data_IF_718196721126
#
_entry.id   IF_718196721126
#
_cell.length_a   1.000
_cell.length_b   1.000
_cell.length_c   1.000
_cell.angle_alpha   90.00
_cell.angle_beta   90.00
_cell.angle_gamma   90.00
#
_symmetry.space_group_name_H-M   'P 1'
#
loop_
_entity.id
_entity.type
_entity.pdbx_description
1 polymer ?
#
# COMPACT_ATOMS: atom_id res chain seq x y z
N UNK A 1 10.05 -3.04 17.77
CA UNK A 1 10.55 -4.53 17.86
C UNK A 1 12.09 -4.25 17.43
N UNK A 2 12.71 -5.13 18.10
CA UNK A 2 14.49 -5.09 17.54
C UNK A 2 14.24 -5.87 16.65
N UNK A 3 14.38 -5.54 15.46
CA UNK A 3 14.50 -6.03 14.02
C UNK A 3 16.63 -6.98 13.72
N UNK A 4 16.81 -7.36 14.69
CA UNK A 4 17.75 -7.97 15.12
C UNK A 4 18.00 -9.48 14.28
N UNK A 5 18.32 -9.22 13.04
CA UNK A 5 18.66 -10.90 12.36
C UNK A 5 17.66 -11.07 11.03
N UNK A 6 16.46 -9.75 10.78
CA UNK A 6 15.44 -9.95 9.67
C UNK A 6 15.97 -9.74 8.20
N UNK A 7 15.82 -10.81 7.35
CA UNK A 7 15.82 -10.66 6.68
C UNK A 7 14.86 -9.92 5.56
N UNK A 8 15.23 -8.83 4.48
CA UNK A 8 14.32 -8.57 3.71
C UNK A 8 14.34 -8.57 2.17
N UNK A 9 13.07 -8.77 1.53
CA UNK A 9 13.43 -8.38 -0.45
C UNK A 9 12.80 -7.22 -0.78
N UNK A 10 13.28 -6.36 -1.35
CA UNK A 10 12.61 -5.35 -2.47
C UNK A 10 12.22 -5.74 -3.47
N UNK A 11 11.38 -5.22 -4.53
CA UNK A 11 11.41 -5.70 -5.67
C UNK A 11 10.66 -4.17 -6.12
N UNK A 12 11.02 -3.40 -7.64
CA UNK A 12 11.02 -2.04 -7.66
C UNK A 12 10.23 -2.72 -9.10
N UNK A 13 8.95 -2.02 -9.51
CA UNK A 13 8.21 -2.11 -10.82
C UNK A 13 8.25 -0.69 -11.54
N UNK A 14 8.60 -1.05 -13.22
CA UNK A 14 8.98 0.45 -13.38
C UNK A 14 6.83 1.02 -14.30
N UNK A 15 6.72 2.15 -14.16
CA UNK A 15 5.69 2.80 -14.54
C UNK A 15 6.24 3.67 -15.70
N UNK A 16 5.28 3.36 -16.61
CA UNK A 16 4.65 4.56 -17.89
C UNK A 16 4.39 6.01 -17.58
N UNK A 17 4.92 7.01 -18.19
CA UNK A 17 4.30 8.38 -18.54
C UNK A 17 3.03 7.94 -18.23
N UNK A 18 2.52 8.41 -17.14
CA UNK A 18 1.06 9.06 -17.02
C UNK A 18 0.59 7.55 -16.81
N UNK A 19 0.92 6.52 -16.08
CA UNK A 19 0.65 5.70 -15.63
C UNK A 19 -0.40 5.36 -13.85
N UNK A 20 -1.08 5.31 -13.75
CA UNK A 20 -1.65 5.73 -12.55
C UNK A 20 -2.05 4.07 -11.68
N UNK A 21 -1.76 4.23 -10.60
CA UNK A 21 -2.18 3.38 -9.59
C UNK A 21 -2.95 2.88 -8.74
N UNK A 22 -3.65 1.50 -8.76
CA UNK A 22 -4.96 1.73 -8.18
C UNK A 22 -5.33 0.44 -7.29
N UNK A 23 -6.07 0.00 -6.57
CA UNK A 23 -5.78 -0.93 -5.70
C UNK A 23 -5.66 -1.06 -4.55
N UNK A 24 -4.78 -1.80 -4.01
CA UNK A 24 -4.23 -2.40 -2.59
C UNK A 24 -5.17 -2.92 -1.69
N UNK A 25 -6.51 -2.87 -1.86
CA UNK A 25 -7.26 -3.05 -1.01
C UNK A 25 -8.60 -1.86 -0.45
N UNK A 26 -8.86 -1.19 0.50
CA UNK A 26 -10.08 -0.86 1.23
C UNK A 26 -9.05 0.21 1.63
N UNK A 27 -8.53 1.64 0.79
CA UNK A 27 -7.77 2.68 1.31
C UNK A 27 -8.79 3.74 1.21
N UNK A 28 -9.09 4.77 2.46
CA UNK A 28 -9.91 5.83 2.26
C UNK A 28 -9.06 7.13 2.14
N UNK A 29 -7.49 7.04 1.62
CA UNK A 29 -6.59 7.70 1.15
C UNK A 29 -7.27 7.77 -0.40
N UNK A 30 -6.27 9.03 -1.00
CA UNK A 30 -7.01 9.44 -2.48
C UNK A 30 -7.04 7.80 -3.31
N UNK A 31 -7.94 8.28 -4.11
CA UNK A 31 -8.25 6.84 -5.44
C UNK A 31 -7.47 5.99 -5.77
N UNK A 32 -6.20 7.15 -6.55
CA UNK A 32 -4.81 6.77 -7.04
C UNK A 32 -3.75 6.82 -5.86
N UNK A 33 -3.17 5.66 -6.06
CA UNK A 33 -2.49 5.41 -5.32
C UNK A 33 -1.02 5.98 -5.16
N UNK A 34 -0.04 6.38 -6.65
CA UNK A 34 0.57 7.03 -7.16
C UNK A 34 1.34 8.13 -5.95
N UNK A 35 2.56 8.09 -5.39
CA UNK A 35 3.34 8.84 -4.54
C UNK A 35 2.34 8.16 -3.29
N UNK A 36 1.97 7.06 -2.78
CA UNK A 36 1.57 6.82 -1.41
C UNK A 36 2.36 5.62 -1.01
N UNK A 37 2.54 5.53 0.43
CA UNK A 37 3.22 4.50 1.01
C UNK A 37 2.02 3.81 1.48
N UNK A 38 1.95 2.48 1.26
CA UNK A 38 0.46 1.79 2.24
C UNK A 38 1.31 0.42 2.84
N UNK A 39 1.10 0.15 3.94
CA UNK A 39 1.51 -0.75 4.98
C UNK A 39 0.54 -1.90 4.80
N UNK A 40 0.65 -2.84 4.13
CA UNK A 40 -0.53 -4.26 3.85
C UNK A 40 -0.67 -4.47 5.39
N UNK A 41 -1.24 -3.95 6.12
CA UNK A 41 -1.45 -4.61 7.76
C UNK A 41 -3.20 -4.24 7.82
N UNK A 42 -3.90 -5.29 8.09
CA UNK A 42 -5.37 -4.98 8.76
C UNK A 42 -5.40 -4.38 9.89
N UNK A 43 -5.93 -3.44 10.40
CA UNK A 43 -6.11 -2.84 11.14
C UNK A 43 -7.63 -1.85 11.91
N UNK A 44 -7.89 -1.64 12.73
CA UNK A 44 -9.22 -0.75 13.29
C UNK A 44 -8.78 0.53 12.88
N UNK A 45 -9.02 0.96 11.98
CA UNK A 45 -8.07 2.54 12.16
C UNK A 45 -9.15 3.96 11.64
N UNK A 46 -10.35 3.08 11.47
CA UNK A 46 -12.02 4.39 11.04
C UNK A 46 -11.27 4.38 9.71
N UNK A 47 -12.13 5.25 8.95
CA UNK A 47 -12.13 6.27 7.49
C UNK A 47 -11.08 6.98 7.17
N UNK A 48 -10.64 8.13 8.45
CA UNK A 48 -9.92 9.08 8.38
C UNK A 48 -8.35 8.78 8.91
N UNK A 49 -7.96 7.77 8.63
CA UNK A 49 -6.62 7.09 8.79
C UNK A 49 -6.32 6.36 7.63
N UNK A 50 -4.68 6.66 7.45
CA UNK A 50 -4.12 5.31 5.85
C UNK A 50 -4.39 4.19 6.59
N UNK A 51 -4.63 3.30 7.58
CA UNK A 51 -4.70 2.27 7.91
C UNK A 51 -6.29 1.67 6.97
N UNK A 52 -6.30 0.27 7.04
CA UNK A 52 -7.21 0.00 6.13
C UNK A 52 -7.81 -1.60 6.75
N UNK A 53 -9.17 -1.34 6.84
CA UNK A 53 -9.29 -2.82 7.31
C UNK A 53 -9.62 -4.08 6.86
N UNK A 54 -9.16 -3.65 5.24
CA UNK A 54 -9.02 -4.69 4.05
C UNK A 54 -7.70 -4.31 2.94
N UNK A 55 -6.88 -5.00 3.17
CA UNK A 55 -5.36 -4.90 2.94
C UNK A 55 -5.29 -5.88 1.77
N UNK A 56 -5.34 -5.60 0.57
CA UNK A 56 -4.93 -6.17 -0.53
C UNK A 56 -3.90 -6.55 -0.83
N UNK A 57 -2.72 -7.06 -1.45
CA UNK A 57 -1.36 -6.91 -2.17
C UNK A 57 -1.56 -7.05 -3.46
N UNK A 58 -2.61 -6.63 -3.91
CA UNK A 58 -3.02 -6.50 -5.34
C UNK A 58 -2.93 -5.33 -5.64
N UNK A 59 -2.44 -4.48 -6.88
CA UNK A 59 -2.66 -3.56 -7.74
C UNK A 59 -3.06 -3.59 -8.79
N UNK A 60 -3.50 -2.85 -9.95
CA UNK A 60 -3.59 -2.66 -11.19
C UNK A 60 -3.36 -1.02 -11.83
N UNK A 61 -2.54 -1.20 -12.76
CA UNK A 61 -2.37 -0.02 -13.83
C UNK A 61 -2.92 0.39 -14.81
#
# INVERSE_FOLDING_TARGET
MDHNGDSFINIQLNLGVGELVYGLGEHFTPFVKNGQVIEMWNEDGGTASEQAYKNIPFYLT
#
